data_IF_425981785945
#
_entry.id   IF_425981785945
#
_cell.length_a   1.000
_cell.length_b   1.000
_cell.length_c   1.000
_cell.angle_alpha   90.00
_cell.angle_beta   90.00
_cell.angle_gamma   90.00
#
_symmetry.space_group_name_H-M   'P 1'
#
loop_
_entity.id
_entity.type
_entity.pdbx_description
1 polymer ?
#
# COMPACT_ATOMS: atom_id res chain seq x y z
N UNK A 1 16.69 30.04 2.00
CA UNK A 1 17.23 28.62 1.63
C UNK A 1 16.63 27.51 2.32
N UNK A 2 15.37 26.83 1.41
CA UNK A 2 15.03 25.70 1.62
C UNK A 2 16.21 24.72 2.54
N UNK A 3 16.01 24.02 3.92
CA UNK A 3 16.49 22.69 4.35
C UNK A 3 16.58 21.59 3.34
N UNK A 4 17.37 20.85 3.49
CA UNK A 4 17.93 19.48 3.01
C UNK A 4 16.54 18.62 3.06
N UNK A 5 15.71 18.90 4.21
CA UNK A 5 14.88 17.45 4.50
C UNK A 5 13.36 18.52 4.04
N UNK A 6 13.06 19.44 3.44
CA UNK A 6 12.27 20.53 2.61
C UNK A 6 11.82 20.32 1.37
N UNK A 7 13.08 19.57 0.61
CA UNK A 7 13.21 19.17 -0.84
C UNK A 7 12.56 18.00 -0.92
N UNK A 8 12.94 17.22 -0.06
CA UNK A 8 12.45 15.57 -0.61
C UNK A 8 10.83 15.32 -0.02
N UNK A 9 9.98 16.24 0.41
CA UNK A 9 8.90 16.56 0.97
C UNK A 9 8.08 17.14 -0.01
N UNK A 10 7.15 16.64 -1.10
CA UNK A 10 6.69 17.69 -2.48
C UNK A 10 6.01 18.91 -1.06
N UNK A 11 6.05 19.93 -2.09
CA UNK A 11 5.87 21.24 -1.33
C UNK A 11 4.49 21.27 -1.34
N UNK A 12 3.27 20.85 -0.17
CA UNK A 12 2.51 20.60 0.52
C UNK A 12 1.52 21.81 0.38
N UNK A 13 2.49 23.41 0.88
CA UNK A 13 1.64 24.57 0.75
C UNK A 13 1.57 24.65 -0.87
N UNK A 14 2.48 24.47 -1.56
CA UNK A 14 2.38 24.96 -2.86
C UNK A 14 1.11 24.02 -4.07
N UNK A 15 1.47 22.99 -3.15
CA UNK A 15 -0.16 21.86 -3.72
C UNK A 15 -1.52 22.57 -3.45
N UNK A 16 -1.61 22.75 -2.25
CA UNK A 16 -2.69 23.31 -1.52
C UNK A 16 -2.99 24.68 -2.57
N UNK A 17 -2.04 25.33 -2.59
CA UNK A 17 -2.37 26.45 -2.92
C UNK A 17 -2.71 26.84 -4.52
N UNK A 18 -1.69 26.12 -5.53
CA UNK A 18 -2.05 26.30 -6.90
C UNK A 18 -3.20 24.87 -7.33
N UNK A 19 -3.39 24.40 -6.67
CA UNK A 19 -3.95 23.34 -7.37
C UNK A 19 -5.60 22.63 -6.31
N UNK A 20 -4.92 23.08 -5.33
CA UNK A 20 -6.47 22.65 -4.46
C UNK A 20 -7.29 23.34 -3.80
N UNK A 21 -7.01 24.84 -4.58
CA UNK A 21 -7.83 26.27 -4.77
C UNK A 21 -7.68 26.62 -3.15
N UNK A 22 -6.61 26.88 -2.56
CA UNK A 22 -6.51 27.16 -0.83
C UNK A 22 -5.23 28.70 -0.96
N UNK A 23 -5.38 29.18 -2.38
CA UNK A 23 -4.71 30.31 -2.06
C UNK A 23 -5.35 31.69 -1.44
N UNK A 24 -6.96 31.31 -1.75
CA UNK A 24 -7.38 32.12 -0.89
C UNK A 24 -8.14 31.41 0.21
N UNK A 25 -8.36 31.59 1.52
CA UNK A 25 -8.78 30.79 2.45
C UNK A 25 -10.34 31.92 3.34
N UNK A 26 -11.07 31.73 3.45
CA UNK A 26 -12.12 32.49 4.27
C UNK A 26 -12.04 32.56 5.52
N UNK A 27 -11.20 33.13 6.55
CA UNK A 27 -11.04 32.83 8.08
C UNK A 27 -10.30 34.11 8.42
N UNK A 28 -10.70 34.34 9.57
CA UNK A 28 -11.16 35.63 10.48
C UNK A 28 -9.53 35.06 10.83
N UNK A 29 -8.54 35.92 10.01
CA UNK A 29 -7.09 36.56 11.11
C UNK A 29 -5.95 35.26 10.34
N UNK A 30 -4.89 35.53 10.50
CA UNK A 30 -3.79 34.91 10.20
C UNK A 30 -3.80 33.65 11.72
N UNK A 31 -3.49 33.36 12.48
CA UNK A 31 -3.94 32.31 12.89
C UNK A 31 -5.01 31.53 12.74
N UNK A 32 -5.78 31.36 12.43
CA UNK A 32 -7.12 30.74 12.23
C UNK A 32 -6.53 30.01 10.78
N UNK A 33 -5.94 30.93 9.59
CA UNK A 33 -5.85 30.77 8.06
C UNK A 33 -4.36 29.57 8.22
N UNK A 34 -3.72 29.26 9.17
CA UNK A 34 -2.50 29.02 9.46
C UNK A 34 -3.29 27.39 10.10
N UNK A 35 -3.95 27.33 10.89
CA UNK A 35 -4.58 26.04 11.65
C UNK A 35 -5.34 25.38 10.07
N UNK A 36 -5.86 25.92 9.56
CA UNK A 36 -6.77 25.36 8.28
C UNK A 36 -5.92 24.54 7.42
N UNK A 37 -4.70 25.91 7.13
CA UNK A 37 -3.66 25.05 5.90
C UNK A 37 -2.42 24.02 6.69
N UNK A 38 -2.63 23.61 7.92
CA UNK A 38 -1.80 23.08 8.48
C UNK A 38 -3.22 21.65 7.89
N UNK A 39 -3.88 21.86 8.34
CA UNK A 39 -4.92 20.88 8.64
C UNK A 39 -5.34 19.80 7.44
N UNK A 40 -5.38 20.74 6.31
CA UNK A 40 -5.70 20.70 4.75
C UNK A 40 -4.37 20.27 4.43
N UNK A 41 -3.32 20.16 5.25
CA UNK A 41 -1.67 19.58 4.53
C UNK A 41 -2.12 17.87 5.07
N UNK A 42 -2.28 18.16 6.55
CA UNK A 42 -2.47 16.33 7.08
C UNK A 42 -3.24 15.72 6.51
N UNK A 43 -4.17 16.27 5.79
CA UNK A 43 -5.69 15.57 4.99
C UNK A 43 -4.84 14.96 4.12
N UNK A 44 -4.46 16.18 3.31
CA UNK A 44 -3.29 15.74 1.86
C UNK A 44 -2.98 14.30 2.24
N UNK A 45 -1.74 14.16 2.86
CA UNK A 45 -1.20 13.61 3.22
C UNK A 45 -1.61 11.97 3.83
N UNK A 46 -2.96 12.24 4.57
CA UNK A 46 -3.55 10.96 4.65
C UNK A 46 -4.31 10.66 3.47
N UNK A 47 -4.92 11.32 2.73
CA UNK A 47 -5.15 10.48 1.32
C UNK A 47 -4.52 10.10 0.40
N UNK A 48 -2.73 10.57 0.63
CA UNK A 48 -1.79 10.01 -0.39
C UNK A 48 -1.76 8.49 0.46
N UNK A 49 -1.45 8.51 1.84
CA UNK A 49 -1.28 7.12 2.53
C UNK A 49 -2.45 5.96 1.99
N UNK A 50 -4.00 6.56 2.00
CA UNK A 50 -4.51 6.06 2.10
C UNK A 50 -4.63 5.06 0.27
N UNK A 51 -4.25 5.65 -0.70
CA UNK A 51 -4.30 5.16 -1.77
C UNK A 51 -2.75 4.43 -2.02
N UNK A 52 -2.18 4.32 -0.94
CA UNK A 52 -1.02 3.16 -0.86
C UNK A 52 -1.45 2.22 -0.60
N UNK A 53 -1.94 1.52 -2.46
CA UNK A 53 -1.74 0.21 -2.87
C UNK A 53 0.04 -0.14 -2.46
N UNK A 54 0.42 -1.62 -1.65
CA UNK A 54 1.50 -1.65 -1.69
C UNK A 54 1.78 -2.75 -2.87
N UNK A 55 2.87 -2.05 -3.21
CA UNK A 55 3.13 -3.21 -5.23
C UNK A 55 4.02 -4.20 -4.60
N UNK A 56 3.30 -5.11 -3.48
CA UNK A 56 3.82 -6.63 -3.52
C UNK A 56 4.38 -7.02 -4.56
N UNK A 57 5.57 -7.25 -4.85
CA UNK A 57 6.11 -8.22 -5.74
C UNK A 57 5.40 -9.34 -5.90
N UNK A 58 4.98 -9.38 -7.26
CA UNK A 58 4.30 -10.77 -7.48
C UNK A 58 5.15 -12.16 -7.20
N UNK A 59 6.06 -12.04 -6.01
CA UNK A 59 6.96 -13.42 -6.32
C UNK A 59 5.75 -15.10 -6.00
N UNK A 60 6.54 -15.22 -7.77
CA UNK A 60 6.74 -16.81 -8.00
C UNK A 60 6.37 -17.64 -6.52
N UNK A 61 7.53 -17.74 -6.12
CA UNK A 61 7.72 -18.47 -4.94
C UNK A 61 6.93 -19.41 -4.10
N UNK A 62 6.12 -18.50 -4.11
CA UNK A 62 4.45 -19.40 -3.49
C UNK A 62 3.76 -20.38 -4.07
N UNK A 63 3.80 -20.04 -5.59
CA UNK A 63 3.79 -21.06 -6.21
C UNK A 63 4.59 -22.23 -6.67
N UNK A 64 5.78 -22.08 -6.47
CA UNK A 64 6.67 -23.13 -6.68
C UNK A 64 6.55 -24.03 -5.37
N UNK A 65 6.58 -23.51 -4.42
CA UNK A 65 6.31 -24.05 -2.94
C UNK A 65 5.31 -24.96 -3.11
N UNK A 66 4.16 -24.45 -3.42
CA UNK A 66 2.49 -25.42 -3.22
C UNK A 66 2.80 -26.39 -4.77
N UNK A 67 3.54 -26.16 -5.70
CA UNK A 67 3.76 -27.14 -6.99
C UNK A 67 4.85 -28.37 -6.25
N UNK A 68 5.90 -28.08 -5.04
CA UNK A 68 6.85 -28.88 -4.64
C UNK A 68 5.66 -29.73 -3.65
N UNK A 69 4.62 -29.19 -2.84
CA UNK A 69 4.01 -29.95 -1.68
C UNK A 69 3.16 -30.95 -2.58
N UNK A 70 2.33 -30.12 -3.62
CA UNK A 70 1.83 -31.16 -4.43
C UNK A 70 1.86 -32.11 -5.18
N UNK A 71 3.42 -31.90 -5.75
CA UNK A 71 4.18 -33.19 -6.25
C UNK A 71 4.83 -34.00 -5.13
N UNK A 72 4.93 -33.81 -3.90
CA UNK A 72 5.55 -34.53 -3.09
C UNK A 72 4.26 -35.17 -1.71
N UNK A 73 3.30 -34.62 -1.77
CA UNK A 73 1.66 -35.57 -1.67
C UNK A 73 2.48 -36.90 -1.66
N UNK A 74 2.31 -37.76 -0.58
CA UNK A 74 2.70 -39.40 -0.55
C UNK A 74 1.50 -39.51 -1.12
N UNK A 75 1.34 -40.46 -2.60
CA UNK A 75 0.16 -41.69 -3.01
C UNK A 75 0.24 -42.61 -1.97
N UNK A 76 -0.18 -42.48 -0.78
CA UNK A 76 -0.21 -43.26 -0.01
C UNK A 76 -1.68 -43.72 0.25
N UNK A 77 -2.80 -43.13 -0.31
CA UNK A 77 -4.16 -43.77 -0.52
C UNK A 77 -3.96 -44.91 -1.52
N UNK A 78 -3.23 -44.02 -2.53
CA UNK A 78 -3.50 -44.97 -3.67
C UNK A 78 -2.68 -46.68 -3.90
N UNK A 79 -1.94 -46.65 -2.57
CA UNK A 79 -1.04 -48.41 -2.08
C UNK A 79 -2.71 -49.09 -1.64
N UNK A 80 -2.87 -48.26 -0.24
CA UNK A 80 -3.62 -49.06 0.43
C UNK A 80 -5.20 -49.33 -0.20
N UNK A 81 -5.62 -48.45 -1.34
CA UNK A 81 -6.71 -48.82 -2.49
C UNK A 81 -6.37 -49.74 -3.30
N UNK A 82 -5.26 -50.00 -3.80
CA UNK A 82 -4.61 -51.16 -4.42
C UNK A 82 -4.21 -52.37 -4.29
N UNK A 83 -3.92 -52.33 -2.71
CA UNK A 83 -4.02 -53.55 -2.17
C UNK A 83 -5.29 -53.89 -1.23
N UNK A 84 -6.44 -53.39 -1.31
CA UNK A 84 -8.30 -53.46 -0.77
C UNK A 84 -8.44 -53.75 -2.60
N UNK A 85 -8.12 -53.62 -3.50
CA UNK A 85 -9.20 -53.87 -4.93
C UNK A 85 -8.49 -55.36 -5.58
N UNK A 86 -7.23 -56.12 -4.88
CA UNK A 86 -6.86 -57.14 -5.28
C UNK A 86 -6.08 -57.19 -7.11
N UNK A 87 -5.79 -56.14 -7.38
CA UNK A 87 -5.14 -56.14 -8.32
C UNK A 87 -3.29 -55.98 -8.42
N UNK A 88 -3.11 -56.82 -7.48
CA UNK A 88 -1.36 -57.67 -7.23
C UNK A 88 -1.85 -58.92 -6.86
#
# INVERSE_FOLDING_TARGET
>A
MKGKRQSTVEPLFGTLTQFMGQRKINTLGLSQANKAMQLSAIAYNLKKYLKFTQKRVKSGAGMIDLFFVLKNRPTAVDKSVLTGMNLV
#
